data_IF_361336963681
#
_entry.id   IF_361336963681
#
_cell.length_a   1.000
_cell.length_b   1.000
_cell.length_c   1.000
_cell.angle_alpha   90.00
_cell.angle_beta   90.00
_cell.angle_gamma   90.00
#
_symmetry.space_group_name_H-M   'P 1'
#
loop_
_entity.id
_entity.type
_entity.pdbx_description
1 polymer ?
#
# COMPACT_ATOMS: atom_id res chain seq x y z
N UNK A 1 20.28 12.82 -15.54
CA UNK A 1 21.03 10.99 -15.90
C UNK A 1 20.52 10.05 -16.47
N UNK A 2 21.39 9.54 -17.63
CA UNK A 2 20.45 8.73 -18.69
C UNK A 2 20.98 7.62 -18.10
N UNK A 3 20.88 6.49 -17.01
CA UNK A 3 20.15 5.65 -16.81
C UNK A 3 20.51 4.66 -17.72
N UNK A 4 21.12 4.18 -18.56
CA UNK A 4 20.92 3.28 -19.51
C UNK A 4 20.58 2.43 -19.04
N UNK A 5 19.38 1.40 -18.86
CA UNK A 5 19.33 -0.19 -18.75
C UNK A 5 20.21 -0.95 -19.55
N UNK A 6 20.47 -1.38 -18.52
CA UNK A 6 21.68 -2.76 -18.70
C UNK A 6 20.56 -3.96 -19.23
N UNK A 7 20.06 -4.40 -20.56
CA UNK A 7 19.09 -5.55 -20.22
C UNK A 7 19.37 -6.55 -19.90
N UNK A 8 20.97 -6.99 -20.12
CA UNK A 8 20.93 -8.32 -19.08
C UNK A 8 20.76 -8.26 -17.79
N UNK A 9 21.18 -7.53 -17.06
CA UNK A 9 21.31 -6.92 -15.51
C UNK A 9 19.45 -7.26 -15.09
N UNK A 10 18.95 -6.14 -15.98
CA UNK A 10 17.34 -6.68 -15.59
C UNK A 10 16.41 -7.80 -15.68
N UNK A 11 16.99 -8.52 -17.04
CA UNK A 11 16.68 -10.33 -16.84
C UNK A 11 16.90 -11.17 -15.57
N UNK A 12 18.15 -10.77 -15.51
CA UNK A 12 18.70 -11.62 -14.42
C UNK A 12 17.71 -11.65 -13.13
N UNK A 13 17.87 -9.88 -13.05
CA UNK A 13 16.80 -9.34 -11.20
C UNK A 13 15.50 -10.17 -11.88
N UNK A 14 14.71 -9.79 -12.98
CA UNK A 14 13.53 -10.65 -13.04
C UNK A 14 13.79 -12.02 -12.61
N UNK A 15 14.71 -12.61 -13.83
CA UNK A 15 14.91 -14.06 -13.47
C UNK A 15 14.86 -14.56 -11.72
N UNK A 16 15.60 -14.20 -11.09
CA UNK A 16 16.27 -14.53 -9.53
C UNK A 16 14.62 -13.81 -8.41
N UNK A 17 14.42 -12.50 -9.01
CA UNK A 17 12.48 -12.24 -8.40
C UNK A 17 11.39 -13.17 -8.97
N UNK A 18 11.30 -13.99 -9.94
CA UNK A 18 10.55 -15.14 -10.30
C UNK A 18 10.59 -16.45 -10.02
N UNK A 19 11.81 -16.77 -9.87
CA UNK A 19 12.30 -18.56 -9.11
C UNK A 19 11.85 -18.45 -8.29
N UNK A 20 11.41 -17.74 -7.26
CA UNK A 20 10.59 -17.56 -5.80
C UNK A 20 9.96 -16.67 -5.38
N UNK A 21 9.17 -16.41 -6.11
CA UNK A 21 7.77 -15.59 -5.95
C UNK A 21 7.17 -16.06 -4.63
N UNK A 22 7.23 -16.77 -4.32
CA UNK A 22 6.35 -17.06 -2.72
C UNK A 22 7.45 -16.54 -1.26
N UNK A 23 8.52 -17.01 -1.91
CA UNK A 23 9.45 -16.53 -0.46
C UNK A 23 9.44 -14.28 -0.55
N UNK A 24 9.46 -14.19 -2.42
CA UNK A 24 9.51 -12.52 -2.47
C UNK A 24 8.21 -11.78 -1.58
N UNK A 25 7.08 -12.34 -1.92
CA UNK A 25 5.98 -11.69 -1.43
C UNK A 25 6.08 -11.61 0.31
N UNK A 26 6.39 -12.91 1.14
CA UNK A 26 6.16 -13.12 1.95
C UNK A 26 7.44 -12.18 3.21
N UNK A 27 8.66 -11.93 2.17
CA UNK A 27 9.62 -11.17 2.67
C UNK A 27 9.13 -9.43 2.46
N UNK A 28 8.27 -9.10 1.17
CA UNK A 28 7.86 -8.00 1.13
C UNK A 28 6.46 -7.48 2.28
N UNK A 29 5.54 -8.28 2.42
CA UNK A 29 4.66 -8.19 3.38
C UNK A 29 5.63 -8.09 4.87
N UNK A 30 6.45 -8.99 4.98
CA UNK A 30 7.24 -8.33 6.30
C UNK A 30 7.75 -6.97 6.48
N UNK A 31 8.06 -6.56 5.35
CA UNK A 31 8.29 -5.35 5.60
C UNK A 31 7.41 -4.35 5.54
N UNK A 32 6.79 -4.35 4.21
CA UNK A 32 5.34 -3.61 4.84
C UNK A 32 4.88 -3.23 6.31
N UNK A 33 4.29 -4.55 7.03
CA UNK A 33 4.27 -4.49 8.24
C UNK A 33 5.53 -4.09 9.44
N UNK A 34 6.29 -4.22 9.50
CA UNK A 34 7.46 -3.17 9.99
C UNK A 34 7.58 -2.04 9.58
N UNK A 35 7.07 -1.15 8.68
CA UNK A 35 7.13 0.26 7.88
C UNK A 35 6.04 0.61 8.56
N UNK A 36 4.96 -0.08 8.62
CA UNK A 36 3.35 0.66 8.88
C UNK A 36 2.88 0.06 10.28
N UNK A 37 3.87 -1.30 11.08
CA UNK A 37 2.74 -1.66 12.35
C UNK A 37 2.33 -0.65 13.71
N UNK A 38 2.72 0.72 13.62
CA UNK A 38 2.53 1.38 14.36
C UNK A 38 1.63 2.80 14.09
N UNK A 39 1.15 2.43 12.38
CA UNK A 39 -0.35 3.07 12.01
C UNK A 39 -1.50 3.03 12.27
N UNK A 40 -2.36 3.77 12.20
CA UNK A 40 -3.60 3.70 13.11
C UNK A 40 -4.59 2.58 12.63
N UNK A 41 -4.67 2.43 11.33
CA UNK A 41 -4.88 1.34 10.68
C UNK A 41 -5.22 0.09 11.35
N UNK A 42 -3.47 -0.14 11.02
CA UNK A 42 -3.00 -1.72 11.88
C UNK A 42 -3.07 -1.88 13.03
N UNK A 43 -3.01 -0.67 13.89
CA UNK A 43 -3.32 -1.29 15.19
C UNK A 43 -4.38 -1.17 15.59
N UNK A 44 -5.74 -1.07 15.08
CA UNK A 44 -6.82 -1.03 14.77
C UNK A 44 -7.19 -2.67 15.01
N UNK A 45 -6.66 -3.17 14.27
CA UNK A 45 -6.90 -4.88 13.39
C UNK A 45 -5.89 -5.95 14.30
N UNK A 46 -5.65 -5.18 15.38
CA UNK A 46 -5.05 -6.34 16.53
C UNK A 46 -3.44 -6.70 16.28
N UNK A 47 -2.75 -6.10 15.00
CA UNK A 47 -1.28 -7.02 14.64
C UNK A 47 -0.35 -7.34 16.29
N UNK A 48 -0.39 -5.94 16.58
CA UNK A 48 0.52 -6.17 17.95
C UNK A 48 1.80 -6.13 17.19
N UNK A 49 2.39 -5.71 16.39
CA UNK A 49 3.64 -5.83 16.23
C UNK A 49 3.83 -7.28 15.64
N UNK A 50 2.93 -8.00 14.95
CA UNK A 50 3.26 -9.44 14.22
C UNK A 50 3.22 -8.48 12.40
N UNK A 51 4.06 -10.14 12.54
CA UNK A 51 4.72 -10.01 10.87
C UNK A 51 4.65 -10.82 9.83
N UNK A 52 4.30 -11.99 10.43
CA UNK A 52 4.11 -12.61 9.50
C UNK A 52 2.32 -13.30 8.89
N UNK A 53 2.10 -13.75 7.87
CA UNK A 53 1.42 -14.25 6.63
C UNK A 53 -0.47 -14.49 7.09
N UNK A 54 0.25 -15.39 8.40
CA UNK A 54 -1.79 -16.19 8.73
C UNK A 54 -1.63 -15.25 10.14
N UNK A 55 -0.95 -14.40 10.76
CA UNK A 55 -1.24 -13.42 11.62
C UNK A 55 -2.33 -11.86 11.11
N UNK A 56 -1.56 -12.06 9.82
CA UNK A 56 -2.50 -10.53 8.79
C UNK A 56 -3.29 -11.12 8.58
N UNK A 57 -3.05 -12.29 7.73
CA UNK A 57 -4.56 -13.08 7.06
C UNK A 57 -5.90 -13.38 8.32
N UNK A 58 -5.81 -13.21 9.37
CA UNK A 58 -6.82 -13.18 10.54
C UNK A 58 -6.87 -12.41 10.97
N UNK A 59 -6.24 -11.13 11.16
CA UNK A 59 -6.46 -10.28 11.90
C UNK A 59 -7.51 -8.88 11.12
N UNK A 60 -6.47 -8.64 9.73
CA UNK A 60 -6.81 -7.54 8.86
C UNK A 60 -7.81 -8.06 7.83
N UNK A 61 -9.24 -7.30 7.92
CA UNK A 61 -10.01 -7.87 6.76
C UNK A 61 -9.84 -7.11 5.41
N UNK A 62 -10.60 -7.96 4.87
CA UNK A 62 -10.76 -7.34 3.07
C UNK A 62 -10.64 -6.34 3.27
N UNK A 63 -10.21 -4.88 2.76
CA UNK A 63 -10.91 -3.40 2.62
C UNK A 63 -11.60 -3.26 1.32
N UNK A 64 -12.53 -2.88 1.11
CA UNK A 64 -13.22 -1.80 -0.27
C UNK A 64 -12.44 -0.59 0.10
N UNK A 65 -12.44 0.55 -1.06
CA UNK A 65 -12.14 1.63 -1.43
C UNK A 65 -13.21 2.75 -0.35
N UNK A 66 -14.40 2.87 -0.32
CA UNK A 66 -15.35 2.50 0.54
C UNK A 66 -14.96 2.64 2.18
N UNK A 67 -13.82 1.73 2.60
CA UNK A 67 -14.13 1.15 3.99
C UNK A 67 -13.01 2.62 4.20
N UNK A 68 -11.82 2.76 3.39
CA UNK A 68 -10.84 3.07 3.46
C UNK A 68 -11.09 5.12 3.56
N UNK A 69 -11.80 5.73 2.59
CA UNK A 69 -12.21 7.05 2.55
C UNK A 69 -12.22 7.64 3.46
N UNK A 70 -12.73 7.35 4.72
CA UNK A 70 -12.61 8.30 6.11
C UNK A 70 -10.91 8.43 6.05
N UNK A 71 -9.77 7.94 5.93
CA UNK A 71 -7.96 7.84 6.05
C UNK A 71 -7.74 8.30 4.94
N UNK A 72 -8.10 8.30 4.21
CA UNK A 72 -7.98 8.86 2.63
C UNK A 72 -8.08 10.78 2.57
N UNK A 73 -9.41 11.13 3.47
CA UNK A 73 -9.68 12.18 3.39
C UNK A 73 -9.45 13.10 4.91
N UNK A 74 -8.74 12.19 5.80
CA UNK A 74 -8.12 12.55 7.04
C UNK A 74 -6.36 12.89 6.16
N UNK A 75 -6.06 12.57 5.37
CA UNK A 75 -4.72 12.87 5.02
C UNK A 75 -4.91 13.90 3.71
N UNK A 76 -5.99 13.97 3.12
CA UNK A 76 -5.87 15.20 2.35
C UNK A 76 -6.58 16.53 3.15
N UNK A 77 -7.29 16.29 4.34
CA UNK A 77 -7.58 17.64 4.94
C UNK A 77 -5.78 18.32 5.61
N UNK A 78 -4.78 17.22 5.64
CA UNK A 78 -3.66 17.27 6.42
C UNK A 78 -3.16 16.87 7.81
N UNK A 79 -4.21 16.23 8.20
CA UNK A 79 -4.80 15.99 9.81
C UNK A 79 -3.79 14.91 10.66
N UNK A 80 -4.17 13.82 9.99
CA UNK A 80 -3.08 13.05 10.31
C UNK A 80 -2.49 12.25 9.00
N UNK A 81 -0.98 12.57 8.81
CA UNK A 81 -0.24 11.93 7.85
C UNK A 81 0.25 10.62 7.81
N UNK A 82 0.16 10.26 9.25
CA UNK A 82 0.75 8.44 9.58
C UNK A 82 -0.79 7.50 9.62
N UNK A 83 -1.64 7.71 8.85
CA UNK A 83 -2.49 7.33 9.02
C UNK A 83 -3.05 5.69 8.92
N UNK A 84 -2.20 5.70 7.80
CA UNK A 84 -2.68 4.66 6.74
C UNK A 84 -0.74 4.05 6.69
N UNK A 85 0.08 4.96 6.65
CA UNK A 85 1.11 4.69 6.40
C UNK A 85 2.50 4.97 7.18
N UNK A 86 3.43 4.70 7.36
CA UNK A 86 4.36 5.51 8.32
C UNK A 86 5.21 6.28 7.99
N UNK A 87 5.39 6.27 6.55
CA UNK A 87 5.99 7.25 6.13
C UNK A 87 4.93 8.49 5.48
N UNK A 88 5.16 9.79 5.40
CA UNK A 88 4.41 10.63 5.05
C UNK A 88 3.86 10.53 3.40
N UNK A 89 2.72 11.11 3.11
CA UNK A 89 2.09 10.78 1.33
C UNK A 89 2.08 12.10 0.88
N UNK A 90 2.98 12.52 0.18
CA UNK A 90 3.49 13.17 -0.81
C UNK A 90 2.59 13.48 -2.00
N UNK A 91 1.93 12.52 -2.05
CA UNK A 91 1.17 12.53 -3.37
C UNK A 91 -0.02 11.56 -3.52
N UNK A 92 -1.39 11.96 -4.76
CA UNK A 92 -2.40 11.13 -4.83
C UNK A 92 -2.71 10.80 -6.15
N UNK A 93 -2.64 9.41 -6.82
CA UNK A 93 -2.98 9.22 -7.99
C UNK A 93 -4.33 8.67 -7.98
N UNK A 94 -5.11 9.59 -9.10
CA UNK A 94 -6.71 9.19 -9.25
C UNK A 94 -6.29 8.06 -10.22
N UNK A 95 -7.36 7.06 -10.03
CA UNK A 95 -7.73 5.83 -10.57
C UNK A 95 -8.66 5.91 -11.78
N UNK A 96 -8.17 5.88 -12.91
CA UNK A 96 -9.61 6.00 -13.95
C UNK A 96 -10.59 5.49 -14.38
N UNK A 97 -11.17 4.42 -13.09
CA UNK A 97 -12.59 4.42 -12.64
C UNK A 97 -12.94 4.97 -12.15
N UNK A 98 -12.23 6.48 -11.35
CA UNK A 98 -13.21 7.28 -10.98
C UNK A 98 -13.60 8.30 -11.70
N UNK A 99 -12.84 8.51 -12.87
CA UNK A 99 -12.99 9.59 -14.24
C UNK A 99 -14.23 9.18 -15.13
N UNK A 100 -14.70 7.86 -15.02
CA UNK A 100 -15.71 7.21 -15.96
C UNK A 100 -17.41 7.87 -14.99
N UNK A 101 -16.76 8.11 -13.83
CA UNK A 101 -18.01 8.10 -13.03
C UNK A 101 -17.83 9.52 -12.53
N UNK A 102 -17.37 10.61 -12.83
CA UNK A 102 -17.09 11.54 -12.42
C UNK A 102 -17.73 12.70 -13.41
N UNK A 103 -18.24 12.18 -14.56
CA UNK A 103 -18.89 13.10 -15.82
C UNK A 103 -20.31 13.62 -15.31
N UNK A 104 -20.59 13.36 -13.96
CA UNK A 104 -21.90 13.74 -13.45
C UNK A 104 -21.86 14.30 -11.72
N UNK A 105 -20.26 14.57 -10.98
CA UNK A 105 -21.06 15.66 -10.06
C UNK A 105 -19.85 16.65 -9.91
N UNK A 106 -19.73 17.28 -11.19
CA UNK A 106 -19.19 18.68 -10.98
C UNK A 106 -21.40 19.60 -11.02
N UNK A 107 -22.04 19.48 -10.43
CA UNK A 107 -23.43 20.12 -10.27
C UNK A 107 -23.39 20.05 -8.50
N UNK A 108 -22.69 21.18 -7.55
CA UNK A 108 -23.34 22.03 -7.13
C UNK A 108 -22.13 22.70 -6.19
#
# INVERSE_FOLDING_TARGET
MNERLDPEAVIEEFEALTRDSGRVQRDTLKKILEENGETEYLQRWGLNGRTDPDSFKACVPLATHKDLEPYIQCIADGRNPSVLTGKPITTISLRYSFLACSSLLLSF
#
